data_IF_588983872579
#
_entry.id   IF_588983872579
#
_cell.length_a   1.000
_cell.length_b   1.000
_cell.length_c   1.000
_cell.angle_alpha   90.00
_cell.angle_beta   90.00
_cell.angle_gamma   90.00
#
_symmetry.space_group_name_H-M   'P 1'
#
loop_
_entity.id
_entity.type
_entity.pdbx_description
1 polymer ?
#
# COMPACT_ATOMS: atom_id res chain seq x y z
N UNK A 1 23.82 -8.00 10.34
CA UNK A 1 22.25 -8.09 10.12
C UNK A 1 22.37 -7.69 8.53
N UNK A 2 21.70 -8.76 7.82
CA UNK A 2 21.82 -8.69 6.10
C UNK A 2 20.14 -7.33 5.79
N UNK A 3 21.01 -6.31 5.52
CA UNK A 3 20.51 -5.49 5.01
C UNK A 3 20.06 -5.59 3.56
N UNK A 4 20.20 -6.77 2.97
CA UNK A 4 19.54 -7.53 1.80
C UNK A 4 18.23 -7.85 2.19
N UNK A 5 17.27 -7.22 2.12
CA UNK A 5 16.14 -7.21 1.99
C UNK A 5 16.06 -7.81 0.68
N UNK A 6 15.32 -8.56 0.80
CA UNK A 6 15.07 -9.29 -0.52
C UNK A 6 14.14 -8.55 -1.45
N UNK A 7 14.33 -8.28 -2.60
CA UNK A 7 13.61 -7.27 -3.62
C UNK A 7 12.79 -8.00 -3.83
N UNK A 8 11.29 -8.01 -4.31
CA UNK A 8 11.08 -8.42 -5.62
C UNK A 8 10.32 -7.54 -6.49
N UNK A 9 10.53 -7.59 -7.77
CA UNK A 9 10.09 -6.87 -9.16
C UNK A 9 8.53 -7.86 -9.27
N UNK A 10 7.64 -6.38 -9.98
CA UNK A 10 5.81 -6.98 -9.43
C UNK A 10 5.79 -5.75 -10.92
N UNK A 11 4.99 -5.80 -11.59
CA UNK A 11 4.72 -5.48 -13.18
C UNK A 11 3.44 -4.75 -12.94
N UNK A 12 3.21 -3.56 -13.56
CA UNK A 12 2.21 -2.89 -14.37
C UNK A 12 1.50 -3.65 -14.92
N UNK A 13 -0.44 -3.39 -15.02
CA UNK A 13 -0.89 -3.87 -16.56
C UNK A 13 -0.24 -3.46 -17.70
N UNK A 14 0.78 -2.25 -17.71
CA UNK A 14 1.31 -1.65 -18.69
C UNK A 14 2.74 -2.62 -19.06
N UNK A 15 3.32 -3.62 -18.53
CA UNK A 15 4.28 -3.95 -18.76
C UNK A 15 5.35 -3.21 -18.10
N UNK A 16 5.22 -2.18 -17.06
CA UNK A 16 6.44 -1.50 -16.25
C UNK A 16 6.92 -2.37 -14.97
N UNK A 17 8.21 -2.59 -14.87
CA UNK A 17 8.57 -3.53 -13.70
C UNK A 17 8.61 -2.14 -12.39
N UNK A 18 8.29 -2.32 -11.39
CA UNK A 18 8.43 -1.83 -10.18
C UNK A 18 9.08 -2.70 -8.76
N UNK A 19 10.02 -2.30 -8.34
CA UNK A 19 10.58 -3.06 -7.13
C UNK A 19 10.53 -2.76 -5.84
N UNK A 20 10.21 -3.62 -5.36
CA UNK A 20 9.93 -3.73 -3.53
C UNK A 20 10.55 -4.43 -3.23
N UNK A 21 10.35 -3.93 -1.30
CA UNK A 21 10.85 -4.98 -0.72
C UNK A 21 10.08 -5.87 -0.90
N UNK A 22 10.78 -7.72 0.20
CA UNK A 22 9.82 -8.70 -0.06
C UNK A 22 8.93 -8.55 1.09
N UNK A 23 7.10 -8.71 1.06
CA UNK A 23 6.60 -8.82 2.22
C UNK A 23 5.89 -7.81 1.39
N UNK A 24 5.85 -6.60 0.57
CA UNK A 24 5.15 -5.64 0.41
C UNK A 24 4.12 -6.17 0.08
N UNK A 25 2.83 -5.30 0.14
CA UNK A 25 1.61 -5.48 -0.47
C UNK A 25 1.04 -4.74 -1.40
N UNK A 26 -0.28 -4.71 -2.22
CA UNK A 26 -0.91 -3.88 -2.99
C UNK A 26 -1.10 -2.69 -2.82
N UNK A 27 -0.77 -2.36 -1.47
CA UNK A 27 -1.17 -0.79 -1.22
C UNK A 27 0.11 -0.27 -1.51
N UNK A 28 1.16 -0.80 -1.27
CA UNK A 28 2.90 -0.55 -0.95
C UNK A 28 3.03 0.47 -2.34
N UNK A 29 2.51 -0.78 -3.45
CA UNK A 29 2.51 -0.62 -5.10
C UNK A 29 1.64 0.60 -5.37
N UNK A 30 0.34 0.45 -4.85
CA UNK A 30 -0.24 1.64 -5.29
C UNK A 30 0.22 3.04 -4.26
N UNK A 31 1.00 2.73 -3.92
CA UNK A 31 1.39 4.35 -3.00
C UNK A 31 2.50 4.65 -4.31
N UNK A 32 3.33 3.39 -3.80
CA UNK A 32 4.67 4.00 -5.07
C UNK A 32 3.93 4.52 -6.67
N UNK A 33 2.98 3.78 -7.16
CA UNK A 33 2.54 4.57 -8.59
C UNK A 33 2.25 5.61 -8.33
N UNK A 34 1.22 6.25 -7.41
CA UNK A 34 0.63 7.30 -7.14
C UNK A 34 0.27 7.40 -5.84
N UNK A 35 0.29 8.88 -5.17
CA UNK A 35 -0.85 8.97 -3.83
C UNK A 35 -1.89 8.58 -4.20
N UNK A 36 -2.51 9.34 -5.25
CA UNK A 36 -3.92 9.15 -5.71
C UNK A 36 -4.50 7.96 -5.87
N UNK A 37 -4.26 6.89 -6.27
CA UNK A 37 -4.35 5.40 -6.54
C UNK A 37 -4.00 4.80 -5.03
N UNK A 38 -3.10 5.07 -3.81
CA UNK A 38 -3.01 4.19 -3.09
C UNK A 38 -4.07 5.05 -1.95
N UNK A 39 -4.96 6.07 -1.88
CA UNK A 39 -5.76 6.91 -1.43
C UNK A 39 -6.79 6.25 -1.13
N UNK A 40 -7.07 5.67 -2.95
CA UNK A 40 -8.45 5.66 -3.29
C UNK A 40 -8.00 4.01 -4.09
N UNK A 41 -7.69 3.41 -3.65
CA UNK A 41 -7.74 1.89 -3.08
C UNK A 41 -8.92 0.97 -3.15
N UNK A 42 -9.69 0.25 -3.52
CA UNK A 42 -10.97 0.15 -3.33
C UNK A 42 -10.15 -1.90 -3.51
N UNK A 43 -9.50 -2.24 -4.33
CA UNK A 43 -9.18 -3.45 -4.48
C UNK A 43 -7.83 -3.83 -5.41
N UNK A 44 -8.06 -4.95 -5.44
CA UNK A 44 -6.97 -5.22 -6.32
C UNK A 44 -6.78 -6.58 -7.29
N UNK A 45 -6.26 -6.70 -8.53
CA UNK A 45 -5.95 -8.19 -8.80
C UNK A 45 -4.46 -8.76 -9.13
N UNK A 46 -4.30 -9.14 -8.75
CA UNK A 46 -3.08 -10.18 -8.83
C UNK A 46 -3.38 -10.91 -9.99
N UNK A 47 -2.28 -11.17 -10.85
CA UNK A 47 -1.95 -11.83 -12.23
C UNK A 47 -3.79 -12.24 -12.56
N UNK A 48 -4.35 -11.55 -13.06
CA UNK A 48 -5.65 -10.95 -13.68
C UNK A 48 -6.85 -11.95 -12.55
N UNK A 49 -6.29 -11.94 -11.12
CA UNK A 49 -7.41 -12.93 -9.92
C UNK A 49 -7.95 -11.56 -8.97
N UNK A 50 -8.85 -11.43 -8.26
CA UNK A 50 -9.41 -10.78 -7.35
C UNK A 50 -8.70 -11.39 -6.49
N UNK A 51 -7.70 -10.69 -5.71
CA UNK A 51 -7.15 -10.56 -3.98
C UNK A 51 -7.27 -9.29 -3.25
N UNK A 52 -6.91 -9.63 -1.75
CA UNK A 52 -6.96 -8.77 -1.07
C UNK A 52 -6.03 -7.41 -1.10
N UNK A 53 -6.39 -6.35 -0.84
CA UNK A 53 -5.49 -5.45 -0.83
C UNK A 53 -3.92 -5.56 0.25
N UNK A 54 -4.32 -6.32 1.49
CA UNK A 54 -3.22 -7.18 2.39
C UNK A 54 -2.37 -8.09 1.68
N UNK A 55 -2.84 -8.88 0.66
CA UNK A 55 -1.96 -10.00 0.31
C UNK A 55 -0.59 -9.61 -0.05
N UNK A 56 0.42 -10.66 0.33
CA UNK A 56 1.66 -10.53 0.61
C UNK A 56 1.92 -10.65 -1.51
N UNK A 57 2.78 -9.33 -1.72
CA UNK A 57 3.37 -9.90 -3.56
C UNK A 57 4.04 -10.75 -3.42
N UNK A 58 4.18 -11.05 -4.48
CA UNK A 58 5.70 -12.05 -5.05
C UNK A 58 6.35 -10.86 -6.46
N UNK A 59 7.70 -11.84 -6.30
CA UNK A 59 8.08 -11.35 -7.49
C UNK A 59 8.12 -11.81 -8.70
N UNK A 60 7.37 -11.47 -9.66
CA UNK A 60 6.74 -11.72 -11.19
C UNK A 60 5.35 -11.60 -11.77
N UNK A 61 4.39 -11.12 -10.41
CA UNK A 61 3.27 -11.03 -10.05
C UNK A 61 2.70 -9.49 -11.06
N UNK A 62 1.94 -9.83 -11.70
CA UNK A 62 1.32 -8.71 -12.30
C UNK A 62 -0.12 -8.27 -11.64
N UNK A 63 -0.13 -7.11 -11.01
CA UNK A 63 -0.53 -6.20 -10.32
C UNK A 63 -1.68 -5.28 -10.59
N UNK A 64 -3.15 -4.99 -10.50
CA UNK A 64 -3.90 -4.07 -11.02
C UNK A 64 -4.42 -3.00 -9.58
N UNK A 65 -4.52 -2.48 -9.56
CA UNK A 65 -5.27 -1.85 -8.39
C UNK A 65 -6.14 -1.16 -8.90
N UNK A 66 -8.05 -1.39 -8.61
CA UNK A 66 -8.77 -0.82 -8.42
C UNK A 66 -9.15 0.25 -7.57
N UNK A 67 -9.25 1.32 -8.61
CA UNK A 67 -9.80 2.15 -7.63
C UNK A 67 -11.02 3.13 -7.34
N UNK A 68 -11.89 3.38 -6.08
CA UNK A 68 -12.57 3.60 -6.03
C UNK A 68 -12.71 4.70 -5.61
N UNK A 69 -13.27 5.78 -6.36
CA UNK A 69 -13.31 7.53 -6.31
C UNK A 69 -14.49 7.96 -5.07
N UNK A 70 -14.74 7.25 -4.63
CA UNK A 70 -15.59 7.25 -3.49
C UNK A 70 -15.11 6.90 -2.14
N UNK A 71 -14.32 6.34 -2.36
CA UNK A 71 -13.43 6.12 -1.28
C UNK A 71 -12.01 7.25 -1.12
N UNK A 72 -13.06 8.26 0.21
CA UNK A 72 -12.01 10.04 0.18
C UNK A 72 -10.56 9.47 1.49
N UNK A 73 -10.40 7.87 1.90
CA UNK A 73 -9.37 8.12 2.92
C UNK A 73 -8.88 6.78 2.86
N UNK A 74 -7.54 6.31 3.17
CA UNK A 74 -7.30 5.28 3.50
C UNK A 74 -7.41 4.42 4.69
N UNK A 75 -6.82 2.98 4.64
CA UNK A 75 -7.58 2.50 6.32
C UNK A 75 -6.18 2.76 6.99
N UNK A 76 -6.21 3.13 8.49
CA UNK A 76 -5.51 2.48 9.66
C UNK A 76 -4.67 1.41 9.53
N UNK A 77 -5.56 0.34 9.10
CA UNK A 77 -4.96 -0.64 9.23
C UNK A 77 -3.69 -1.16 8.49
N UNK A 78 -3.69 -0.48 7.21
CA UNK A 78 -2.27 -0.23 6.44
C UNK A 78 -0.94 0.32 7.09
N UNK A 79 -1.95 0.78 8.02
CA UNK A 79 -0.24 1.14 8.51
C UNK A 79 0.66 0.08 9.06
N UNK A 80 0.30 -0.91 9.72
CA UNK A 80 0.99 -1.95 10.37
C UNK A 80 1.77 -3.18 9.51
N UNK A 81 0.59 -2.76 8.26
CA UNK A 81 1.21 -4.21 6.98
C UNK A 81 1.84 -3.72 5.76
N UNK A 82 2.03 -2.61 5.58
CA UNK A 82 2.95 -1.52 4.64
C UNK A 82 4.37 -1.96 4.45
N UNK A 83 4.97 -2.43 4.13
CA UNK A 83 6.48 -2.59 4.02
C UNK A 83 7.31 -1.18 4.07
N UNK A 84 6.84 -0.38 2.84
CA UNK A 84 7.82 0.57 2.20
C UNK A 84 7.70 1.74 3.32
N UNK A 85 8.38 2.94 3.75
CA UNK A 85 8.30 4.01 3.85
C UNK A 85 7.78 5.01 3.47
N UNK A 86 7.31 4.86 2.02
CA UNK A 86 7.04 6.22 1.24
C UNK A 86 5.52 5.92 1.29
N UNK A 87 4.84 4.34 1.40
CA UNK A 87 3.22 4.01 1.86
C UNK A 87 3.21 4.59 3.01
N UNK A 88 3.73 4.50 4.09
CA UNK A 88 3.47 4.43 5.81
C UNK A 88 3.46 6.20 5.61
N UNK A 89 4.16 6.98 5.54
CA UNK A 89 4.51 8.19 5.30
C UNK A 89 3.51 8.92 4.53
N UNK A 90 2.65 8.69 3.58
CA UNK A 90 1.64 9.18 3.05
C UNK A 90 0.11 8.81 3.32
N UNK A 91 0.02 7.71 4.15
CA UNK A 91 -1.27 7.14 4.60
C UNK A 91 -1.10 8.11 5.97
N UNK A 92 0.23 8.20 6.67
CA UNK A 92 -0.12 8.65 7.91
C UNK A 92 -0.73 10.48 7.55
N UNK A 93 0.05 10.58 6.60
CA UNK A 93 -0.06 12.35 6.34
C UNK A 93 -1.69 12.28 5.71
N UNK A 94 -2.43 11.46 4.98
CA UNK A 94 -3.75 11.32 4.23
C UNK A 94 -4.54 11.65 5.73
N UNK A 95 -4.42 10.38 7.01
CA UNK A 95 -5.03 10.43 7.70
C UNK A 95 -5.45 11.30 8.54
N UNK A 96 -3.65 12.08 8.97
CA UNK A 96 -3.84 13.65 9.43
C UNK A 96 -4.84 14.18 8.94
N UNK A 97 -4.69 14.81 7.85
CA UNK A 97 -5.57 15.90 6.92
C UNK A 97 -7.12 15.21 7.29
N UNK A 98 -7.96 13.90 7.18
CA UNK A 98 -8.73 13.68 7.34
C UNK A 98 -9.29 13.30 9.30
N UNK A 99 -8.66 13.93 10.16
CA UNK A 99 -9.28 14.30 11.34
C UNK A 99 -9.36 12.90 12.04
N UNK A 100 -8.67 11.68 11.62
CA UNK A 100 -8.67 10.35 12.56
C UNK A 100 -7.72 10.22 13.32
N UNK A 101 -6.52 10.82 12.87
CA UNK A 101 -5.55 10.73 13.69
C UNK A 101 -5.33 10.76 15.41
N UNK A 102 -6.15 11.72 16.30
CA UNK A 102 -6.39 12.22 17.28
C UNK A 102 -6.92 10.97 18.39
N UNK A 103 -7.41 9.97 18.29
CA UNK A 103 -8.36 8.94 18.77
C UNK A 103 -6.60 8.07 19.59
N UNK A 104 -6.14 7.40 18.26
CA UNK A 104 -4.77 6.51 19.22
C UNK A 104 -3.71 6.94 19.91
N UNK A 105 -2.89 8.29 18.90
CA UNK A 105 -1.58 8.93 20.00
C UNK A 105 -2.74 9.40 21.29
N UNK A 106 -3.50 9.78 21.80
CA UNK A 106 -4.20 9.59 22.88
C UNK A 106 -3.68 8.68 24.01
N UNK A 107 -4.14 7.47 23.79
CA UNK A 107 -3.89 6.14 24.65
C UNK A 107 -2.66 5.82 25.14
N UNK A 108 -1.84 6.12 24.22
CA UNK A 108 -0.22 5.45 23.93
C UNK A 108 0.64 6.53 24.77
N UNK A 109 0.38 7.72 25.18
CA UNK A 109 1.29 8.79 25.67
C UNK A 109 0.86 8.97 27.56
N UNK A 110 -0.05 8.13 27.64
CA UNK A 110 -0.70 8.27 29.80
C UNK A 110 -0.11 7.58 30.12
#
# INVERSE_FOLDING_TARGET
>A
MDFFKNRIFVFTPKADVIDLPEGSIPIDFAYHIHTYIGDHAGGTKINGKMATLLAELKSGDMVEILVDKKRAKPSEEWLNKVQTNLARDKIKQSLKKSGSFGKFFQIFNR
#
